data_IF_409948251595
#
_entry.id   IF_409948251595
#
_cell.length_a   1.000
_cell.length_b   1.000
_cell.length_c   1.000
_cell.angle_alpha   90.00
_cell.angle_beta   90.00
_cell.angle_gamma   90.00
#
_symmetry.space_group_name_H-M   'P 1'
#
loop_
_entity.id
_entity.type
_entity.pdbx_description
1 polymer ?
#
# COMPACT_ATOMS: atom_id res chain seq x y z
N UNK A 1 -5.47 -22.09 -18.44
CA UNK A 1 -5.82 -20.97 -18.26
C UNK A 1 -7.24 -20.74 -18.27
N UNK A 2 -8.40 -21.56 -18.58
CA UNK A 2 -9.40 -21.42 -18.78
C UNK A 2 -10.42 -21.08 -17.46
N UNK A 3 -9.47 -22.38 -16.02
CA UNK A 3 -9.84 -22.15 -15.06
C UNK A 3 -9.67 -20.97 -14.16
N UNK A 4 -9.00 -20.36 -14.57
CA UNK A 4 -8.84 -18.56 -14.10
C UNK A 4 -10.16 -18.06 -15.35
N UNK A 5 -10.45 -17.96 -15.70
CA UNK A 5 -11.19 -17.10 -16.74
C UNK A 5 -12.68 -17.65 -16.98
N UNK A 6 -13.16 -18.83 -16.09
CA UNK A 6 -14.81 -19.41 -15.59
C UNK A 6 -14.69 -18.42 -14.21
N UNK A 7 -13.73 -18.90 -13.15
CA UNK A 7 -13.36 -18.30 -11.71
C UNK A 7 -13.32 -16.26 -11.75
N UNK A 8 -12.94 -15.89 -13.15
CA UNK A 8 -13.19 -14.39 -13.40
C UNK A 8 -14.62 -14.13 -13.80
N UNK A 9 -14.89 -15.13 -14.76
CA UNK A 9 -16.56 -14.54 -15.06
C UNK A 9 -17.76 -14.86 -13.88
N UNK A 10 -17.55 -16.19 -13.17
CA UNK A 10 -17.96 -16.13 -12.08
C UNK A 10 -18.02 -14.66 -10.98
N UNK A 11 -17.07 -14.35 -10.66
CA UNK A 11 -16.66 -13.42 -9.83
C UNK A 11 -16.89 -11.98 -9.91
N UNK A 12 -17.38 -11.97 -11.23
CA UNK A 12 -17.71 -10.63 -12.20
C UNK A 12 -18.94 -10.18 -11.93
N UNK A 13 -20.13 -11.64 -11.75
CA UNK A 13 -21.19 -11.38 -11.77
C UNK A 13 -21.93 -10.81 -10.12
N UNK A 14 -20.68 -11.23 -8.66
CA UNK A 14 -21.26 -10.87 -7.36
C UNK A 14 -20.32 -9.68 -7.62
N UNK A 15 -20.41 -8.87 -7.29
CA UNK A 15 -20.33 -7.25 -7.61
C UNK A 15 -19.03 -6.36 -7.29
N UNK A 16 -18.32 -7.70 -7.21
CA UNK A 16 -16.93 -7.03 -5.64
C UNK A 16 -15.19 -6.56 -6.81
N UNK A 17 -15.08 -7.41 -7.87
CA UNK A 17 -14.19 -7.26 -8.54
C UNK A 17 -14.56 -5.60 -9.76
N UNK A 18 -15.36 -5.45 -9.78
CA UNK A 18 -15.78 -4.46 -10.65
C UNK A 18 -15.25 -3.07 -9.99
N UNK A 19 -15.68 -2.83 -8.66
CA UNK A 19 -15.74 -1.48 -8.18
C UNK A 19 -13.70 -1.46 -7.24
N UNK A 20 -12.92 -2.60 -7.54
CA UNK A 20 -11.41 -2.32 -7.80
C UNK A 20 -10.91 -2.01 -8.68
N UNK A 21 -11.30 -2.49 -9.41
CA UNK A 21 -10.81 -2.38 -11.24
C UNK A 21 -11.46 -0.87 -11.26
N UNK A 22 -12.42 -0.30 -11.14
CA UNK A 22 -13.04 0.84 -11.23
C UNK A 22 -12.13 1.98 -10.54
N UNK A 23 -11.82 1.66 -9.14
CA UNK A 23 -11.18 2.21 -8.44
C UNK A 23 -9.72 2.71 -8.95
N UNK A 24 -8.72 1.76 -8.96
CA UNK A 24 -7.35 1.51 -10.35
C UNK A 24 -7.70 2.45 -11.33
N UNK A 25 -8.87 2.24 -11.61
CA UNK A 25 -8.92 2.70 -13.27
C UNK A 25 -8.92 4.16 -12.51
N UNK A 26 -9.78 4.89 -11.99
CA UNK A 26 -9.88 6.32 -11.54
C UNK A 26 -8.03 6.88 -11.11
N UNK A 27 -7.51 5.74 -10.25
CA UNK A 27 -6.23 5.89 -9.93
C UNK A 27 -5.06 6.50 -11.08
N UNK A 28 -5.40 5.37 -12.09
CA UNK A 28 -4.64 5.42 -13.52
C UNK A 28 -5.20 6.67 -14.52
N UNK A 29 -6.14 7.07 -14.28
CA UNK A 29 -6.85 8.79 -14.77
C UNK A 29 -5.93 9.95 -14.02
N UNK A 30 -6.20 9.78 -12.68
CA UNK A 30 -5.97 11.18 -12.12
C UNK A 30 -4.45 11.46 -12.16
N UNK A 31 -3.67 9.93 -12.08
CA UNK A 31 -1.95 10.38 -11.99
C UNK A 31 -0.83 9.98 -13.15
N UNK A 32 -2.05 9.06 -14.01
CA UNK A 32 -1.53 8.15 -15.31
C UNK A 32 -0.45 9.83 -16.37
N UNK A 33 -0.75 10.90 -15.85
CA UNK A 33 -0.35 11.56 -16.61
C UNK A 33 0.92 12.36 -15.92
N UNK A 34 0.53 12.38 -14.60
CA UNK A 34 1.48 12.94 -13.54
C UNK A 34 2.80 12.20 -13.28
N UNK A 35 2.88 10.87 -14.07
CA UNK A 35 4.25 10.23 -13.83
C UNK A 35 4.15 8.84 -13.47
N UNK A 36 2.90 8.34 -13.62
CA UNK A 36 2.56 7.27 -12.94
C UNK A 36 2.74 6.19 -13.78
N UNK A 37 2.73 6.54 -15.14
CA UNK A 37 3.10 5.94 -16.18
C UNK A 37 4.83 5.64 -16.80
N UNK A 38 4.90 6.71 -16.30
CA UNK A 38 6.47 6.84 -16.15
C UNK A 38 7.37 6.09 -15.31
N UNK A 39 6.94 6.28 -14.18
CA UNK A 39 7.48 5.55 -13.15
C UNK A 39 7.45 3.95 -13.30
N UNK A 40 6.31 3.23 -14.01
CA UNK A 40 5.86 2.46 -14.05
C UNK A 40 6.35 1.66 -15.03
N UNK A 41 6.83 2.35 -16.50
CA UNK A 41 7.70 1.60 -17.71
C UNK A 41 8.84 1.83 -17.03
N UNK A 42 9.42 3.08 -16.74
CA UNK A 42 11.45 3.08 -16.42
C UNK A 42 11.65 2.18 -15.10
N UNK A 43 10.73 1.60 -14.15
CA UNK A 43 10.82 0.58 -12.97
C UNK A 43 11.31 -0.75 -14.09
N UNK A 44 10.45 -0.42 -15.35
CA UNK A 44 10.59 -2.31 -15.54
C UNK A 44 9.35 -3.12 -14.93
N UNK A 45 8.42 -2.60 -13.78
CA UNK A 45 7.39 -3.50 -13.39
C UNK A 45 6.37 -3.27 -14.47
N UNK A 46 6.22 -2.66 -15.44
CA UNK A 46 5.13 -2.19 -16.50
C UNK A 46 5.61 -2.66 -17.46
N UNK A 47 5.25 -3.71 -18.82
CA UNK A 47 6.39 -3.29 -20.27
C UNK A 47 5.53 -1.85 -20.97
N UNK A 48 6.02 -1.13 -21.46
CA UNK A 48 5.37 0.00 -22.33
C UNK A 48 4.02 -0.46 -23.04
N UNK A 49 3.95 -1.31 -23.84
CA UNK A 49 3.26 -2.04 -24.76
C UNK A 49 1.61 -2.13 -23.67
N UNK A 50 1.73 -2.14 -22.51
CA UNK A 50 1.08 -3.19 -21.65
C UNK A 50 0.22 -1.83 -20.54
N UNK A 51 0.92 -1.06 -20.65
CA UNK A 51 0.46 0.43 -19.30
C UNK A 51 -0.40 1.02 -19.45
N UNK A 52 -1.28 0.97 -20.57
CA UNK A 52 -2.75 1.62 -20.86
C UNK A 52 -3.78 0.55 -20.59
N UNK A 53 -4.11 -0.72 -20.72
CA UNK A 53 -4.37 -1.84 -19.97
C UNK A 53 -4.07 -1.83 -18.51
N UNK A 54 -3.15 -1.59 -18.22
CA UNK A 54 -3.14 -1.36 -16.10
C UNK A 54 -3.64 -0.28 -16.10
N UNK A 55 -3.22 0.82 -16.42
CA UNK A 55 -4.28 2.09 -16.12
C UNK A 55 -5.57 2.20 -16.36
N UNK A 56 -6.41 1.63 -17.28
CA UNK A 56 -7.75 1.32 -17.56
C UNK A 56 -8.12 0.42 -16.48
N UNK A 57 -7.32 -0.19 -15.30
CA UNK A 57 -7.90 -1.59 -14.57
C UNK A 57 -8.45 -2.83 -15.12
N UNK A 58 -8.08 -2.88 -16.38
CA UNK A 58 -8.18 -4.15 -17.30
C UNK A 58 -7.55 -5.31 -16.96
N UNK A 59 -6.37 -4.92 -16.53
CA UNK A 59 -5.77 -6.16 -15.94
C UNK A 59 -5.15 -6.05 -14.57
N UNK A 60 -5.93 -6.66 -13.54
CA UNK A 60 -6.52 -6.79 -12.26
C UNK A 60 -5.04 -7.16 -11.33
N UNK A 61 -4.97 -8.33 -11.67
CA UNK A 61 -3.13 -8.66 -10.55
C UNK A 61 -2.20 -7.93 -11.26
N UNK A 62 -1.76 -7.26 -12.06
CA UNK A 62 -0.73 -6.57 -12.65
C UNK A 62 -1.17 -4.99 -11.98
N UNK A 63 -2.47 -4.31 -12.04
CA UNK A 63 -2.58 -3.41 -11.63
C UNK A 63 -2.62 -3.29 -9.88
N UNK A 64 -2.67 -3.97 -9.79
CA UNK A 64 -2.61 -4.45 -7.86
C UNK A 64 -1.10 -4.65 -7.63
N UNK A 65 -0.14 -5.18 -8.65
CA UNK A 65 1.14 -5.36 -8.28
C UNK A 65 1.63 -4.33 -8.25
N UNK A 66 1.25 -3.34 -9.47
CA UNK A 66 1.78 -1.69 -9.69
C UNK A 66 1.45 -1.02 -8.65
N UNK A 67 0.57 -0.98 -8.01
CA UNK A 67 0.09 -0.27 -6.64
C UNK A 67 0.57 -0.56 -5.77
N UNK A 68 0.23 -1.71 -5.46
CA UNK A 68 1.52 -2.74 -4.00
C UNK A 68 2.99 -1.52 -4.18
N UNK A 69 4.06 -1.92 -5.29
CA UNK A 69 4.96 -0.86 -5.24
C UNK A 69 5.19 0.36 -5.25
N UNK A 70 4.11 0.52 -5.90
CA UNK A 70 4.02 2.22 -5.65
C UNK A 70 3.20 3.04 -4.70
N UNK A 71 2.61 2.09 -3.61
CA UNK A 71 2.52 2.81 -2.23
C UNK A 71 3.71 2.43 -1.27
N UNK A 72 4.38 1.20 -1.84
CA UNK A 72 5.83 1.32 -0.58
C UNK A 72 6.89 1.75 -0.94
N UNK A 73 7.13 2.86 -2.35
CA UNK A 73 7.92 3.76 -2.58
C UNK A 73 7.59 4.76 -1.87
N UNK A 74 6.47 5.01 -2.23
CA UNK A 74 5.98 6.10 -1.53
C UNK A 74 5.91 6.11 -0.59
N UNK A 75 5.45 5.40 0.65
CA UNK A 75 5.97 5.37 2.05
C UNK A 75 7.02 5.23 2.61
N UNK A 76 8.12 4.79 1.75
CA UNK A 76 9.26 5.29 1.89
C UNK A 76 10.09 6.62 1.88
N UNK A 77 9.48 7.28 0.83
CA UNK A 77 9.74 8.80 0.96
C UNK A 77 9.04 9.23 1.78
N UNK A 78 7.72 9.16 2.20
CA UNK A 78 7.03 10.26 2.99
C UNK A 78 7.77 9.78 4.58
N UNK A 79 8.29 8.36 5.23
CA UNK A 79 9.07 8.17 6.09
C UNK A 79 10.13 8.79 6.18
N UNK A 80 11.11 9.33 4.96
CA UNK A 80 12.09 9.88 5.19
C UNK A 80 11.93 11.48 5.53
N UNK A 81 10.76 12.02 5.23
CA UNK A 81 10.42 13.06 5.52
C UNK A 81 9.54 13.36 6.77
N UNK A 82 9.28 12.39 7.30
CA UNK A 82 8.51 12.45 8.37
C UNK A 82 10.14 12.41 9.39
N UNK A 83 10.82 11.11 9.07
CA UNK A 83 12.22 11.61 10.04
C UNK A 83 12.04 12.60 10.06
N UNK A 84 13.45 13.76 9.39
CA UNK A 84 13.46 15.20 9.65
C UNK A 84 12.37 16.01 10.48
N UNK A 85 11.26 15.75 9.82
CA UNK A 85 10.37 16.47 10.20
C UNK A 85 9.86 16.52 11.86
N UNK A 86 10.24 15.04 12.12
CA UNK A 86 9.99 14.35 13.83
C UNK A 86 11.79 15.42 14.61
N UNK A 87 12.50 15.05 14.28
CA UNK A 87 13.63 15.72 14.56
C UNK A 87 13.45 17.10 14.70
N UNK A 88 13.02 17.67 13.90
CA UNK A 88 12.92 19.63 13.95
C UNK A 88 11.68 19.66 14.95
N UNK A 89 10.57 19.19 15.57
CA UNK A 89 9.35 19.63 15.69
C UNK A 89 9.48 18.86 17.03
N UNK A 90 9.82 17.08 17.04
CA UNK A 90 10.07 16.76 18.84
C UNK A 90 10.79 15.69 18.89
N UNK A 91 11.75 16.58 19.18
CA UNK A 91 13.41 15.89 19.23
C UNK A 91 13.29 15.21 20.61
N UNK A 92 12.42 14.95 21.24
CA UNK A 92 12.25 13.71 22.41
C UNK A 92 11.78 12.51 21.96
N UNK A 93 10.98 12.58 20.51
CA UNK A 93 10.62 11.69 20.43
C UNK A 93 11.74 10.46 19.08
N UNK A 94 12.31 11.66 18.10
CA UNK A 94 13.24 11.22 17.48
C UNK A 94 14.40 10.15 17.47
N UNK A 95 14.86 10.23 18.93
CA UNK A 95 15.80 8.69 19.54
C UNK A 95 15.30 7.31 19.17
N UNK A 96 13.66 7.40 19.83
CA UNK A 96 12.72 6.42 19.99
C UNK A 96 12.52 5.89 18.57
N UNK A 97 12.30 6.68 17.40
CA UNK A 97 11.49 6.67 15.76
C UNK A 97 13.03 6.06 15.57
N UNK A 98 14.24 6.76 15.35
CA UNK A 98 15.03 5.69 14.72
C UNK A 98 15.69 4.39 15.33
N UNK A 99 15.63 4.27 16.43
CA UNK A 99 15.73 2.97 17.20
C UNK A 99 14.91 1.96 17.01
N UNK A 100 13.46 2.54 16.57
CA UNK A 100 12.62 1.46 15.89
C UNK A 100 12.80 1.27 13.98
N UNK A 101 13.53 2.33 13.73
CA UNK A 101 13.40 2.52 12.20
C UNK A 101 14.59 1.07 11.66
N UNK A 102 15.44 1.23 12.92
CA UNK A 102 17.13 0.42 12.64
C UNK A 102 16.50 -0.80 12.89
N UNK A 103 15.49 -1.16 13.85
CA UNK A 103 14.97 -2.72 14.23
C UNK A 103 14.48 -2.97 13.00
N UNK A 104 13.39 -2.47 12.47
CA UNK A 104 12.39 -2.68 11.32
C UNK A 104 13.33 -3.12 10.00
N UNK A 105 14.50 -2.39 9.51
CA UNK A 105 15.60 -2.71 8.88
C UNK A 105 16.78 -3.67 8.82
N UNK A 106 16.69 -4.09 10.30
CA UNK A 106 17.32 -5.47 10.40
C UNK A 106 16.75 -6.87 10.36
N UNK A 107 15.10 -6.19 10.83
CA UNK A 107 13.98 -7.54 9.91
C UNK A 107 13.68 -7.82 9.08
N UNK A 108 13.59 -6.35 8.20
CA UNK A 108 14.08 -6.63 6.57
C UNK A 108 14.98 -6.90 5.78
N UNK A 109 16.09 -7.06 6.20
CA UNK A 109 17.27 -7.69 5.73
C UNK A 109 17.61 -9.24 6.36
N UNK A 110 16.91 -9.68 7.14
CA UNK A 110 16.81 -10.94 7.91
C UNK A 110 15.27 -11.34 7.65
N UNK A 111 14.77 -11.68 6.36
CA UNK A 111 13.33 -11.92 6.24
C UNK A 111 12.66 -13.45 6.96
N UNK A 112 12.86 -13.60 7.58
CA UNK A 112 12.30 -14.64 8.77
C UNK A 112 11.03 -14.13 9.00
N UNK A 113 9.84 -14.99 8.82
CA UNK A 113 8.25 -14.75 8.94
C UNK A 113 7.93 -14.33 10.39
N UNK A 114 8.78 -15.26 11.35
CA UNK A 114 8.49 -15.50 12.84
C UNK A 114 9.41 -13.71 13.45
N UNK A 115 10.60 -13.48 12.58
CA UNK A 115 10.88 -12.42 13.31
C UNK A 115 10.04 -11.13 13.25
N UNK A 116 9.83 -10.99 11.99
CA UNK A 116 8.56 -9.60 11.38
C UNK A 116 7.40 -9.85 12.67
N UNK A 117 7.14 -11.00 12.53
CA UNK A 117 5.62 -11.29 13.63
C UNK A 117 6.23 -10.76 15.15
N UNK A 118 7.77 -10.87 15.88
CA UNK A 118 7.59 -10.86 17.27
C UNK A 118 7.84 -9.41 17.24
N UNK A 119 8.34 -8.60 16.05
CA UNK A 119 8.65 -7.26 16.30
C UNK A 119 7.30 -6.24 15.90
N UNK A 120 6.60 -6.61 15.81
CA UNK A 120 5.02 -6.26 15.31
C UNK A 120 4.49 -6.74 17.11
N UNK A 121 4.53 -7.33 17.41
CA UNK A 121 4.17 -7.16 19.06
C UNK A 121 4.80 -6.59 19.91
N UNK A 122 6.09 -6.15 19.49
CA UNK A 122 6.93 -5.32 20.59
C UNK A 122 5.89 -3.72 21.11
N UNK A 123 5.77 -3.98 22.46
CA UNK A 123 4.84 -2.38 22.94
C UNK A 123 5.45 -1.08 22.31
N UNK A 124 6.64 -1.07 21.90
CA UNK A 124 7.03 0.21 21.39
C UNK A 124 6.57 0.45 20.04
N UNK A 125 6.64 -0.91 18.69
CA UNK A 125 6.19 -0.52 17.90
C UNK A 125 4.98 -0.01 17.52
N UNK A 126 3.88 -0.65 18.75
CA UNK A 126 2.74 -0.38 19.10
C UNK A 126 2.36 0.98 18.95
N UNK A 127 3.18 1.33 20.29
CA UNK A 127 3.06 3.02 20.12
C UNK A 127 3.42 3.97 19.47
N UNK A 128 4.71 4.07 18.30
CA UNK A 128 5.18 4.53 16.97
C UNK A 128 3.79 4.24 16.23
N UNK A 129 3.20 3.12 16.49
CA UNK A 129 2.36 2.96 14.63
C UNK A 129 0.57 4.04 15.36
N UNK A 130 0.57 3.70 16.42
CA UNK A 130 -0.78 4.88 17.17
C UNK A 130 -0.34 6.12 16.96
N UNK A 131 1.14 6.51 17.00
CA UNK A 131 1.26 8.17 16.50
C UNK A 131 0.98 8.17 15.30
N UNK A 132 1.44 7.43 14.44
CA UNK A 132 0.82 7.74 12.90
C UNK A 132 -0.45 7.18 13.20
N UNK A 133 -1.59 6.55 13.36
CA UNK A 133 -2.50 6.69 13.18
C UNK A 133 -3.47 7.41 13.20
N UNK A 134 -2.93 8.87 14.20
CA UNK A 134 -3.84 9.49 14.51
C UNK A 134 -3.52 11.17 13.23
N UNK A 135 -2.68 10.43 12.23
CA UNK A 135 -2.08 11.36 11.15
C UNK A 135 -2.40 11.13 9.98
N UNK A 136 -2.57 9.61 9.82
CA UNK A 136 -3.68 9.32 8.12
C UNK A 136 -5.25 8.31 9.20
N UNK A 137 -6.09 9.25 9.20
CA UNK A 137 -7.44 9.36 9.27
C UNK A 137 -7.58 8.28 7.70
N UNK A 138 -7.16 7.53 7.62
CA UNK A 138 -8.19 6.36 6.68
C UNK A 138 -9.40 5.75 7.08
N UNK A 139 -10.29 6.35 6.98
CA UNK A 139 -11.43 5.13 7.81
C UNK A 139 -11.02 3.98 7.80
N UNK A 140 -11.05 2.92 8.56
CA UNK A 140 -11.74 1.73 8.68
C UNK A 140 -13.58 1.89 8.66
N UNK A 141 -13.96 1.35 7.61
CA UNK A 141 -15.15 1.38 7.67
C UNK A 141 -15.60 -0.10 8.34
N UNK A 142 -16.01 -0.27 9.34
CA UNK A 142 -16.60 -1.10 10.34
C UNK A 142 -17.77 -2.05 9.99
N UNK A 143 -17.46 -2.60 8.55
CA UNK A 143 -18.38 -3.13 7.96
C UNK A 143 -19.54 -4.14 8.94
N UNK A 144 -19.31 -4.11 10.14
CA UNK A 144 -19.94 -4.87 11.06
C UNK A 144 -21.06 -4.53 11.70
N UNK A 145 -20.85 -2.76 11.39
CA UNK A 145 -21.71 -1.71 11.80
C UNK A 145 -23.04 -1.49 11.18
N UNK A 146 -22.75 -1.60 9.72
CA UNK A 146 -24.02 -1.39 8.59
C UNK A 146 -24.86 -2.76 8.40
N UNK A 147 -24.74 -3.52 8.88
CA UNK A 147 -25.64 -4.88 9.06
C UNK A 147 -26.39 -5.00 10.14
N UNK A 148 -26.12 -3.85 11.12
CA UNK A 148 -27.47 -3.70 12.59
C UNK A 148 -28.21 -2.92 12.35
N UNK A 149 -28.60 -2.35 11.01
CA UNK A 149 -29.99 -1.44 10.69
C UNK A 149 -30.35 -0.99 9.70
N UNK A 150 -30.08 -2.34 8.89
CA UNK A 150 -31.42 -2.70 7.74
C UNK A 150 -32.31 -3.50 8.11
#
# INVERSE_FOLDING_TARGET
>A
MERCRSIWKNRAHEGELPYICNFMSSIGKMFGDAGLRDVAVESGVIAEGSINRVLEGKQYNRAVRLHKLMYEALMRIIWKGFQVWIESNHPDKGPQIRSTDLKIRSIKEDVCHETLAAALDDDSCVQSLTCSRNTYIFCEPNIETWLASG
#
